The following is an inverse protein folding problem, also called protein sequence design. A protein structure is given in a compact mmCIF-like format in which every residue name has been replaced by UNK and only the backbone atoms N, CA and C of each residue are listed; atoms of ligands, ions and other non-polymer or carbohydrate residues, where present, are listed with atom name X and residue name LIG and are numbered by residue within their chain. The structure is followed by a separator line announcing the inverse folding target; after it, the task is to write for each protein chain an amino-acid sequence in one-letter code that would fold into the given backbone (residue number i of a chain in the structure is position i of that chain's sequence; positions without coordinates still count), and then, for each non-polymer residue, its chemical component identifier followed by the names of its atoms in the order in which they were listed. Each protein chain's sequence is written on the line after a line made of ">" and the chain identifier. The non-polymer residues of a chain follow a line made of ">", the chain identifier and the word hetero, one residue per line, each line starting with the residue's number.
data_IF_625402176143
#
_entry.id   IF_625402176143
#
_cell.length_a   1.000
_cell.length_b   1.000
_cell.length_c   1.000
_cell.angle_alpha   90.00
_cell.angle_beta   90.00
_cell.angle_gamma   90.00
#
_symmetry.space_group_name_H-M   'P 1'
#
loop_
_entity.id
_entity.type
_entity.pdbx_description
1 polymer ?
#
# COMPACT_ATOMS: atom_id res chain seq x y z
N UNK A 1 -27.15 -3.96 48.41
CA UNK A 1 -26.66 -5.50 47.46
C UNK A 1 -27.18 -5.44 46.19
N UNK A 2 -27.00 -5.62 44.91
CA UNK A 2 -25.64 -5.99 44.07
C UNK A 2 -25.09 -4.72 42.96
N UNK A 3 -24.95 -4.60 43.10
CA UNK A 3 -23.48 -4.06 41.41
C UNK A 3 -22.45 -4.12 41.50
N UNK A 4 -22.33 -5.40 40.77
CA UNK A 4 -21.21 -5.26 40.06
C UNK A 4 -21.59 -6.32 38.39
N UNK A 5 -22.42 -5.94 37.81
CA UNK A 5 -22.75 -6.05 36.59
C UNK A 5 -22.65 -5.67 35.81
N UNK A 6 -21.98 -4.64 35.58
CA UNK A 6 -21.47 -3.40 34.64
C UNK A 6 -20.06 -3.81 34.15
N UNK A 7 -19.12 -4.24 35.07
CA UNK A 7 -17.63 -4.80 34.70
C UNK A 7 -17.56 -5.50 33.76
N UNK A 8 -18.38 -6.55 33.22
CA UNK A 8 -17.48 -7.36 32.39
C UNK A 8 -17.78 -7.36 30.80
N UNK A 9 -18.60 -6.11 30.38
CA UNK A 9 -18.75 -5.86 28.74
C UNK A 9 -17.80 -5.08 28.32
N UNK A 10 -16.59 -4.75 28.87
CA UNK A 10 -15.15 -3.96 28.60
C UNK A 10 -14.35 -4.40 28.61
N UNK A 11 -14.14 -6.05 28.41
CA UNK A 11 -13.10 -7.45 28.24
C UNK A 11 -13.09 -7.39 26.81
N UNK A 12 -13.63 -7.07 25.84
CA UNK A 12 -13.48 -7.28 24.25
C UNK A 12 -12.89 -6.32 23.46
N UNK A 13 -12.36 -5.45 23.96
CA UNK A 13 -12.30 -4.02 23.33
C UNK A 13 -10.50 -3.53 22.59
N UNK A 14 -10.33 -4.57 22.45
CA UNK A 14 -9.07 -4.76 22.05
C UNK A 14 -8.29 -6.16 21.46
N UNK A 15 -8.94 -6.45 20.13
CA UNK A 15 -7.89 -7.70 19.59
C UNK A 15 -7.30 -7.10 19.23
N UNK A 16 -5.62 -7.34 18.98
CA UNK A 16 -5.22 -6.88 17.99
C UNK A 16 -5.34 -6.83 16.12
N UNK A 17 -5.53 -5.96 15.91
CA UNK A 17 -5.69 -5.89 14.56
C UNK A 17 -4.32 -6.78 14.34
N UNK A 18 -4.79 -7.12 13.00
CA UNK A 18 -3.77 -7.97 12.12
C UNK A 18 -3.07 -6.92 11.68
N UNK A 19 -1.86 -6.97 12.02
CA UNK A 19 -0.70 -6.00 10.77
C UNK A 19 -1.13 -6.92 9.09
N UNK A 20 -0.95 -5.85 8.10
CA UNK A 20 -1.15 -5.95 7.03
C UNK A 20 0.39 -6.64 6.45
N UNK A 21 0.41 -7.60 5.04
CA UNK A 21 1.52 -8.22 4.81
C UNK A 21 2.54 -7.19 4.61
N UNK A 22 4.26 -7.44 4.88
CA UNK A 22 4.95 -5.96 4.63
C UNK A 22 5.35 -5.96 3.04
N UNK A 23 4.80 -6.81 2.11
CA UNK A 23 4.87 -6.62 1.65
C UNK A 23 4.26 -5.45 0.72
N UNK A 24 3.41 -5.22 1.00
CA UNK A 24 2.50 -4.81 1.14
C UNK A 24 2.38 -2.74 1.03
N UNK A 25 3.15 -3.16 2.16
CA UNK A 25 3.64 -1.89 2.89
C UNK A 25 4.86 -0.81 2.19
N UNK A 26 5.32 -1.70 1.25
CA UNK A 26 6.65 -0.82 0.42
C UNK A 26 6.21 0.02 -0.35
N UNK A 27 7.07 1.09 0.00
CA UNK A 27 6.85 2.72 -1.00
C UNK A 27 7.00 2.40 -2.65
N UNK A 28 5.44 3.09 -2.97
CA UNK A 28 6.04 3.22 -4.66
C UNK A 28 6.99 3.73 -5.02
N UNK A 29 7.71 2.86 -6.51
CA UNK A 29 8.70 3.58 -6.99
C UNK A 29 8.76 5.07 -7.18
N UNK A 30 9.54 6.22 -6.80
CA UNK A 30 9.48 7.60 -7.16
C UNK A 30 9.76 7.20 -9.30
N UNK A 31 9.37 8.74 -9.25
CA UNK A 31 9.43 8.63 -10.49
C UNK A 31 10.81 8.16 -11.62
N UNK A 32 10.87 7.69 -13.27
CA UNK A 32 12.01 7.46 -13.54
C UNK A 32 12.97 8.80 -13.74
N UNK A 33 13.89 9.48 -13.34
CA UNK A 33 14.94 10.28 -13.88
C UNK A 33 14.92 10.25 -15.28
N UNK A 34 14.55 11.64 -16.09
CA UNK A 34 14.69 11.94 -17.04
C UNK A 34 16.40 12.66 -17.65
N UNK A 35 16.80 12.15 -18.34
CA UNK A 35 18.21 12.95 -18.35
C UNK A 35 18.13 14.67 -19.23
N UNK A 36 18.89 14.88 -19.08
CA UNK A 36 19.33 16.54 -19.33
C UNK A 36 19.82 16.63 -20.72
N UNK A 37 18.97 15.74 -22.27
CA UNK A 37 19.46 15.98 -23.21
C UNK A 37 18.50 16.03 -23.92
N UNK A 38 18.16 16.32 -25.02
CA UNK A 38 16.71 15.56 -26.69
C UNK A 38 17.38 13.79 -26.67
N UNK A 39 16.02 13.42 -25.42
CA UNK A 39 15.82 11.92 -26.41
C UNK A 39 15.28 11.47 -27.29
N UNK A 40 15.93 10.54 -27.59
CA UNK A 40 15.51 10.17 -28.79
C UNK A 40 13.86 9.01 -28.63
N UNK A 41 13.58 8.55 -29.64
CA UNK A 41 11.97 8.06 -29.37
C UNK A 41 12.34 6.78 -28.62
N UNK A 42 13.21 5.72 -29.11
CA UNK A 42 13.50 4.47 -28.42
C UNK A 42 13.54 4.80 -27.10
N UNK A 43 14.51 5.79 -26.48
CA UNK A 43 14.66 6.28 -25.14
C UNK A 43 13.68 6.83 -24.60
N UNK A 44 12.33 7.77 -25.02
CA UNK A 44 11.44 8.16 -24.49
C UNK A 44 10.67 6.53 -24.03
N UNK A 45 10.13 5.44 -25.06
CA UNK A 45 9.36 4.58 -24.92
C UNK A 45 10.12 3.45 -23.75
N UNK A 46 11.31 3.86 -23.57
CA UNK A 46 12.22 2.69 -22.64
C UNK A 46 11.99 3.69 -21.57
N UNK A 47 12.09 4.41 -21.15
CA UNK A 47 11.98 5.42 -20.21
C UNK A 47 9.97 5.25 -19.07
N UNK A 48 9.33 5.86 -20.64
CA UNK A 48 8.02 5.60 -20.08
C UNK A 48 7.82 4.03 -19.97
N UNK A 49 8.08 3.14 -20.41
CA UNK A 49 7.95 1.76 -20.39
C UNK A 49 8.12 1.04 -18.69
N UNK A 50 9.28 1.85 -18.25
CA UNK A 50 9.86 1.52 -17.06
C UNK A 50 8.53 2.37 -15.59
N UNK A 51 8.72 3.34 -16.18
CA UNK A 51 7.71 3.85 -14.86
C UNK A 51 6.60 3.62 -15.15
N UNK A 52 5.78 2.90 -16.44
CA UNK A 52 4.63 2.66 -16.41
C UNK A 52 4.59 1.11 -15.69
N UNK A 53 5.42 0.41 -15.74
CA UNK A 53 5.62 -0.97 -14.91
C UNK A 53 5.42 -0.38 -13.41
N UNK A 54 6.07 -0.06 -13.11
CA UNK A 54 6.39 0.95 -11.55
C UNK A 54 4.87 1.09 -11.00
N UNK A 55 4.51 1.91 -11.97
CA UNK A 55 3.01 2.43 -11.61
C UNK A 55 1.86 1.46 -11.69
N UNK A 56 2.36 0.18 -12.19
CA UNK A 56 1.25 -0.64 -12.17
C UNK A 56 1.76 -1.81 -11.03
N UNK A 57 2.99 -2.07 -10.64
CA UNK A 57 3.53 -2.65 -9.41
C UNK A 57 3.08 -2.42 -7.99
N UNK A 58 2.82 -1.15 -8.30
CA UNK A 58 2.15 0.10 -7.08
C UNK A 58 0.90 -0.33 -6.98
N UNK A 59 0.25 0.30 -7.91
CA UNK A 59 -1.28 0.11 -8.02
C UNK A 59 -1.75 -1.76 -7.83
N UNK A 60 -0.85 -2.93 -7.90
CA UNK A 60 -1.48 -3.92 -7.28
C UNK A 60 -0.85 -4.17 -6.21
N UNK A 61 0.10 -3.37 -5.36
CA UNK A 61 0.43 -3.70 -3.64
C UNK A 61 -1.00 -2.76 -3.05
N UNK A 62 -1.23 -1.88 -3.57
CA UNK A 62 -2.53 -0.88 -2.92
C UNK A 62 -3.74 -1.08 -3.26
N UNK A 63 -4.30 -1.78 -4.18
CA UNK A 63 -5.09 -2.96 -4.53
C UNK A 63 -5.19 -3.94 -3.15
N UNK A 64 -4.12 -4.79 -3.06
CA UNK A 64 -3.69 -5.70 -2.15
C UNK A 64 -4.20 -5.20 -0.34
N UNK A 65 -3.06 -3.99 -0.24
CA UNK A 65 -3.80 -3.17 0.62
C UNK A 65 -5.16 -3.30 1.11
N UNK A 66 -5.80 -2.72 0.06
CA UNK A 66 -6.97 -2.16 0.16
C UNK A 66 -7.92 -3.75 0.44
N UNK A 67 -7.73 -4.29 -0.56
CA UNK A 67 -8.86 -6.00 -0.32
C UNK A 67 -8.45 -6.53 1.42
N UNK A 68 -6.87 -6.62 1.77
CA UNK A 68 -6.53 -6.89 2.97
C UNK A 68 -7.66 -6.40 4.16
N UNK A 69 -7.60 -4.97 3.98
CA UNK A 69 -8.45 -3.80 5.08
C UNK A 69 -10.10 -3.87 4.93
N UNK A 70 -10.35 -4.95 3.86
CA UNK A 70 -11.50 -5.29 3.41
C UNK A 70 -12.38 -4.25 3.11
N UNK A 71 -12.34 -3.44 2.26
CA UNK A 71 -13.20 -2.58 1.24
C UNK A 71 -13.73 -3.35 -0.42
#
# INVERSE_FOLDING_TARGET
>A
MPIPLLCVLTACAASPAAEPPPALLLPCAAPVDLPDHAMTQAEVELAWGRDRGALRDCAGRLGGLADWAGD
#
